data_IF_279661359510
#
_entry.id   IF_279661359510
#
_cell.length_a   1.000
_cell.length_b   1.000
_cell.length_c   1.000
_cell.angle_alpha   90.00
_cell.angle_beta   90.00
_cell.angle_gamma   90.00
#
_symmetry.space_group_name_H-M   'P 1'
#
loop_
_entity.id
_entity.type
_entity.pdbx_description
1 polymer ?
#
# COMPACT_ATOMS: atom_id res chain seq x y z
N UNK A 1 -9.15 -13.12 -6.99
CA UNK A 1 -9.92 -13.57 -5.67
C UNK A 1 -9.91 -13.10 -4.51
N UNK A 2 -10.81 -12.51 -3.75
CA UNK A 2 -10.06 -12.15 -2.15
C UNK A 2 -8.55 -11.04 -2.70
N UNK A 3 -8.02 -11.41 -1.75
CA UNK A 3 -6.61 -10.34 -1.50
C UNK A 3 -5.74 -10.74 -2.58
N UNK A 4 -5.92 -11.32 -3.79
CA UNK A 4 -5.34 -11.42 -4.82
C UNK A 4 -5.29 -11.37 -6.12
N UNK A 5 -4.54 -11.30 -7.24
CA UNK A 5 -4.69 -10.65 -9.09
C UNK A 5 -4.56 -12.51 -9.24
N UNK A 6 -5.67 -12.69 -10.13
CA UNK A 6 -5.30 -13.96 -10.73
C UNK A 6 -5.14 -14.15 -12.54
N UNK A 7 -4.23 -14.68 -12.93
CA UNK A 7 -3.78 -14.27 -14.15
C UNK A 7 -4.02 -16.23 -14.78
N UNK A 8 -4.91 -16.13 -15.34
CA UNK A 8 -5.35 -17.67 -16.30
C UNK A 8 -4.42 -17.58 -17.41
N UNK A 9 -3.58 -18.66 -17.70
CA UNK A 9 -2.97 -18.53 -19.24
C UNK A 9 -2.59 -19.70 -19.40
N UNK A 10 -2.36 -19.80 -21.12
CA UNK A 10 -2.00 -21.16 -21.50
C UNK A 10 -0.27 -21.28 -21.92
N UNK A 11 0.13 -22.13 -21.33
CA UNK A 11 1.54 -22.66 -21.59
C UNK A 11 1.45 -23.21 -23.19
N UNK A 12 2.60 -23.12 -23.83
CA UNK A 12 2.99 -23.59 -25.20
C UNK A 12 4.35 -24.66 -24.74
N UNK A 13 4.56 -25.80 -25.02
CA UNK A 13 5.64 -26.29 -25.17
C UNK A 13 6.36 -26.47 -26.85
N UNK A 14 6.72 -25.07 -26.98
CA UNK A 14 7.00 -24.63 -28.89
C UNK A 14 7.20 -23.64 -28.53
N UNK A 15 8.83 -23.54 -29.49
CA UNK A 15 9.11 -22.02 -29.68
C UNK A 15 8.31 -21.21 -30.29
N UNK A 16 8.34 -19.92 -29.92
CA UNK A 16 7.73 -18.78 -31.26
C UNK A 16 8.49 -19.42 -32.23
N UNK A 17 7.39 -19.07 -33.44
CA UNK A 17 7.35 -20.48 -35.05
C UNK A 17 7.57 -21.42 -34.70
N UNK A 18 6.70 -22.31 -34.19
CA UNK A 18 6.80 -23.75 -33.33
C UNK A 18 6.73 -24.39 -35.00
N UNK A 19 6.02 -24.27 -36.01
CA UNK A 19 5.92 -24.81 -37.46
C UNK A 19 6.96 -24.83 -38.37
N UNK A 20 8.52 -23.88 -37.85
CA UNK A 20 8.99 -23.74 -38.62
C UNK A 20 10.25 -24.50 -38.50
N UNK A 21 10.23 -24.80 -36.77
CA UNK A 21 11.13 -25.58 -35.73
C UNK A 21 10.60 -27.19 -35.84
N UNK A 22 9.04 -27.18 -36.27
CA UNK A 22 8.58 -28.46 -36.51
C UNK A 22 8.71 -29.25 -34.46
N UNK A 23 8.63 -28.04 -33.37
CA UNK A 23 8.23 -28.43 -32.19
C UNK A 23 7.02 -28.92 -31.82
N UNK A 24 6.55 -29.63 -30.97
CA UNK A 24 5.24 -30.49 -30.56
C UNK A 24 3.88 -29.43 -30.22
N UNK A 25 3.31 -29.51 -30.34
CA UNK A 25 2.03 -28.47 -29.98
C UNK A 25 1.24 -28.89 -28.69
N UNK A 26 1.92 -29.17 -27.98
CA UNK A 26 1.83 -29.69 -26.49
C UNK A 26 1.08 -28.23 -25.73
N UNK A 27 -0.26 -28.14 -25.15
CA UNK A 27 -0.31 -27.15 -24.33
C UNK A 27 -1.05 -27.38 -22.68
N UNK A 28 -0.79 -26.37 -21.80
CA UNK A 28 -1.67 -26.40 -20.55
C UNK A 28 -1.89 -25.14 -20.05
N UNK A 29 -3.09 -25.50 -19.56
CA UNK A 29 -3.69 -24.17 -18.41
C UNK A 29 -2.56 -24.21 -17.48
N UNK A 30 -3.01 -22.59 -16.76
CA UNK A 30 -1.62 -22.44 -15.83
C UNK A 30 -2.59 -21.30 -14.85
N UNK A 31 -2.29 -21.23 -13.48
CA UNK A 31 -2.57 -19.95 -12.83
C UNK A 31 -1.48 -19.78 -12.76
N UNK A 32 -1.26 -18.00 -12.56
CA UNK A 32 -0.30 -17.26 -11.78
C UNK A 32 -1.19 -16.33 -10.76
N UNK A 33 -0.37 -16.38 -10.09
CA UNK A 33 -1.21 -15.25 -8.90
C UNK A 33 -0.45 -14.12 -8.22
N UNK A 34 -1.07 -13.33 -7.85
CA UNK A 34 -0.08 -11.74 -7.61
C UNK A 34 -1.22 -11.29 -6.11
N UNK A 35 -0.36 -10.67 -5.03
CA UNK A 35 -1.19 -9.84 -4.03
C UNK A 35 -1.63 -9.24 -4.53
N UNK A 36 -2.81 -8.29 -4.30
CA UNK A 36 -3.64 -7.43 -4.50
C UNK A 36 -2.55 -6.23 -4.25
N UNK A 37 -2.58 -5.15 -5.04
CA UNK A 37 -1.67 -3.90 -5.45
C UNK A 37 0.23 -4.09 -5.26
N UNK A 38 0.35 -5.25 -5.65
CA UNK A 38 1.97 -6.27 -5.34
C UNK A 38 2.57 -6.06 -6.94
N UNK A 39 2.26 -5.25 -7.35
CA UNK A 39 3.28 -5.29 -9.12
C UNK A 39 4.82 -4.90 -8.60
N UNK A 40 4.65 -3.55 -8.07
CA UNK A 40 6.09 -3.15 -7.34
C UNK A 40 6.04 -3.16 -6.48
N UNK A 41 7.24 -2.99 -5.15
CA UNK A 41 7.62 -2.83 -3.90
C UNK A 41 8.80 -1.91 -3.89
N UNK A 42 8.79 -0.70 -2.57
CA UNK A 42 9.86 -0.08 -2.67
C UNK A 42 10.76 -0.81 -1.59
N UNK A 43 11.62 -1.59 -1.33
CA UNK A 43 12.34 -2.63 -0.18
C UNK A 43 13.19 -1.80 0.59
N UNK A 44 13.26 -1.81 2.11
CA UNK A 44 14.94 -1.38 2.46
C UNK A 44 15.09 -2.81 3.13
N UNK A 45 16.16 -3.76 3.17
CA UNK A 45 16.73 -4.72 3.40
C UNK A 45 17.34 -4.28 4.52
N UNK A 46 17.61 -3.15 4.83
CA UNK A 46 18.58 -2.87 6.27
C UNK A 46 17.47 -1.56 7.03
N UNK A 47 17.83 -0.54 6.35
CA UNK A 47 16.76 0.64 6.41
C UNK A 47 16.90 1.53 5.24
N UNK A 48 15.65 2.28 5.47
CA UNK A 48 15.62 3.46 4.21
C UNK A 48 14.28 4.06 4.96
N UNK A 49 14.53 5.24 3.84
CA UNK A 49 13.05 6.16 3.75
C UNK A 49 12.59 6.68 1.95
N UNK A 50 11.32 6.34 2.21
CA UNK A 50 10.09 6.98 0.93
C UNK A 50 9.64 8.36 1.43
N UNK A 51 9.72 9.01 0.62
CA UNK A 51 9.19 10.76 1.02
C UNK A 51 7.91 10.51 -0.31
N UNK A 52 6.71 10.95 -0.45
CA UNK A 52 5.55 11.22 -1.33
C UNK A 52 5.83 12.61 -2.03
N UNK A 53 5.39 12.95 -2.71
CA UNK A 53 4.45 14.22 -3.00
C UNK A 53 3.85 14.52 -2.04
N UNK A 54 3.72 15.95 -2.55
CA UNK A 54 2.52 16.61 -1.63
C UNK A 54 0.99 16.30 -2.24
N UNK A 55 0.28 15.61 -1.44
CA UNK A 55 -1.33 15.73 -2.13
C UNK A 55 -2.03 15.91 -1.00
N UNK A 56 -3.45 16.08 -1.13
CA UNK A 56 -4.70 15.98 -0.31
C UNK A 56 -4.86 14.69 0.14
N UNK A 57 -4.89 14.64 1.36
CA UNK A 57 -5.52 13.19 1.87
C UNK A 57 -7.04 12.82 2.33
N UNK A 58 -7.46 12.60 1.64
CA UNK A 58 -8.97 11.97 1.08
C UNK A 58 -9.40 10.87 1.85
N UNK A 59 -10.16 10.96 3.47
CA UNK A 59 -10.32 9.92 4.06
C UNK A 59 -9.55 10.19 5.32
N UNK A 60 -10.65 8.80 6.32
CA UNK A 60 -9.99 8.94 7.77
C UNK A 60 -8.95 7.86 8.55
N UNK A 61 -8.46 7.09 7.32
CA UNK A 61 -7.69 6.03 7.90
C UNK A 61 -6.75 5.83 6.81
N UNK A 62 -5.33 5.62 7.17
CA UNK A 62 -4.04 5.34 6.42
C UNK A 62 -4.05 3.99 6.03
N UNK A 63 -3.84 3.41 5.29
CA UNK A 63 -3.79 1.76 4.68
C UNK A 63 -2.46 1.79 4.30
N UNK A 64 -2.03 0.72 4.54
CA UNK A 64 -0.89 -0.01 3.56
C UNK A 64 -0.81 -1.49 3.25
N UNK A 65 -0.12 -1.72 2.25
CA UNK A 65 0.01 -2.72 1.47
C UNK A 65 1.58 -2.98 1.81
N UNK A 66 1.92 -4.06 2.74
CA UNK A 66 3.28 -3.64 2.80
C UNK A 66 3.51 -5.20 3.28
N UNK A 67 4.84 -6.31 3.41
CA UNK A 67 5.47 -7.04 4.09
C UNK A 67 7.03 -6.64 4.78
N UNK A 68 6.57 -6.73 6.22
CA UNK A 68 7.56 -5.96 7.04
C UNK A 68 7.88 -7.63 8.00
N UNK A 69 8.16 -8.61 7.92
CA UNK A 69 7.63 -9.96 8.83
C UNK A 69 9.22 -10.06 9.77
N UNK A 70 10.03 -9.14 8.98
CA UNK A 70 11.50 -9.22 9.56
C UNK A 70 12.27 -8.21 10.33
N UNK A 71 11.05 -6.95 10.69
CA UNK A 71 11.10 -5.39 10.69
C UNK A 71 10.18 -4.79 10.78
N UNK A 72 10.28 -3.54 10.30
CA UNK A 72 9.01 -2.30 10.95
C UNK A 72 8.63 -1.93 9.59
N UNK A 73 7.83 -1.22 9.36
CA UNK A 73 7.33 0.28 8.76
C UNK A 73 6.63 1.08 9.51
N UNK A 74 7.25 2.11 10.01
CA UNK A 74 6.80 3.66 10.61
C UNK A 74 6.06 4.51 9.32
N UNK A 75 5.22 5.43 10.00
CA UNK A 75 5.00 6.41 8.94
C UNK A 75 4.95 7.75 9.96
N UNK A 76 5.24 8.91 8.99
CA UNK A 76 5.17 10.10 9.44
C UNK A 76 4.12 11.08 8.55
N UNK A 77 3.57 11.84 8.88
CA UNK A 77 2.88 13.20 8.21
C UNK A 77 3.35 14.39 8.39
N UNK A 78 3.74 15.34 6.94
CA UNK A 78 4.56 16.10 6.96
C UNK A 78 3.64 17.41 6.19
N UNK A 79 3.76 18.72 6.98
CA UNK A 79 2.87 19.71 6.52
C UNK A 79 3.46 20.37 5.28
N UNK A 80 3.29 21.24 4.85
CA UNK A 80 3.15 21.97 3.50
C UNK A 80 4.53 22.51 3.85
N UNK A 81 4.90 23.00 4.92
CA UNK A 81 6.05 24.06 5.32
C UNK A 81 7.31 22.57 5.64
N UNK A 82 7.02 21.68 5.83
CA UNK A 82 8.47 20.50 5.63
C UNK A 82 8.26 19.85 7.47
N UNK A 83 7.31 20.54 8.32
CA UNK A 83 7.37 20.13 9.68
C UNK A 83 6.68 18.88 9.98
N UNK A 84 6.70 18.14 10.28
CA UNK A 84 6.09 17.03 11.19
C UNK A 84 4.93 17.48 12.04
N UNK A 85 3.81 16.65 11.61
CA UNK A 85 2.38 17.09 12.55
C UNK A 85 2.40 16.79 13.30
N UNK A 86 1.99 17.34 14.66
CA UNK A 86 1.90 17.22 15.47
C UNK A 86 0.94 15.71 16.35
N UNK A 87 1.57 14.80 16.91
CA UNK A 87 0.49 13.48 16.75
C UNK A 87 0.77 12.61 15.96
N UNK A 88 1.28 12.64 14.55
CA UNK A 88 1.74 11.64 13.18
C UNK A 88 3.05 11.59 13.53
N UNK A 89 4.09 11.85 13.86
CA UNK A 89 5.51 11.60 14.12
C UNK A 89 6.08 9.95 13.77
N UNK A 90 7.13 9.60 13.30
CA UNK A 90 7.58 8.41 13.87
C UNK A 90 7.36 7.76 14.32
N UNK A 91 7.93 8.90 16.18
CA UNK A 91 7.92 8.29 17.57
C UNK A 91 6.67 7.75 18.13
N UNK A 92 5.56 8.54 17.10
CA UNK A 92 4.12 8.02 17.23
C UNK A 92 3.11 6.97 16.81
N UNK A 93 4.05 6.84 16.01
CA UNK A 93 3.47 5.57 15.05
C UNK A 93 3.51 4.16 15.54
N UNK A 94 2.44 3.59 15.98
CA UNK A 94 2.67 2.25 15.86
C UNK A 94 3.52 1.35 15.18
N UNK A 95 4.47 0.77 15.27
CA UNK A 95 5.13 -0.17 14.44
C UNK A 95 4.58 -1.08 13.74
N UNK A 96 4.68 -1.05 12.58
CA UNK A 96 3.59 -2.18 11.23
C UNK A 96 4.93 -3.29 11.24
N UNK A 97 3.90 -4.43 10.83
CA UNK A 97 5.27 -5.66 11.29
C UNK A 97 4.00 -6.68 10.42
N UNK A 98 5.07 -6.89 10.05
CA UNK A 98 4.31 -8.63 9.14
C UNK A 98 3.81 -8.43 7.95
N UNK A 99 3.09 -9.59 7.04
CA UNK A 99 2.50 -9.66 5.42
C UNK A 99 1.23 -9.27 5.63
N UNK A 100 0.95 -8.24 5.40
CA UNK A 100 -0.48 -8.16 4.61
C UNK A 100 -0.81 -7.21 3.68
N UNK A 101 -2.01 -7.08 3.01
CA UNK A 101 -2.36 -6.26 1.91
C UNK A 101 -2.92 -5.06 2.42
N UNK A 102 -3.79 -5.28 4.02
CA UNK A 102 -4.12 -3.91 4.53
C UNK A 102 -3.84 -3.60 5.88
N UNK A 103 -2.33 -2.96 5.69
CA UNK A 103 -2.31 -2.79 7.42
C UNK A 103 -2.82 -1.36 7.76
N UNK A 104 -3.52 -1.04 9.11
CA UNK A 104 -4.10 -0.18 9.18
C UNK A 104 -3.25 0.45 10.16
N UNK A 105 -2.23 1.87 9.42
CA UNK A 105 -1.55 2.64 10.15
C UNK A 105 -2.61 3.56 11.29
N UNK A 106 -1.88 3.33 12.54
CA UNK A 106 -2.43 3.91 13.65
C UNK A 106 -0.87 4.99 14.38
N UNK A 107 -0.94 5.82 15.00
CA UNK A 107 -0.77 6.43 15.84
C UNK A 107 -0.69 6.70 17.03
N UNK A 108 -0.45 7.54 18.33
CA UNK A 108 -0.41 7.36 19.79
C UNK A 108 -2.31 7.63 19.82
N UNK A 109 -3.00 8.82 18.93
CA UNK A 109 -4.04 8.89 18.73
C UNK A 109 -4.98 7.77 18.35
N UNK A 110 -4.36 6.81 18.11
CA UNK A 110 -5.04 5.58 17.08
C UNK A 110 -5.20 5.82 15.83
N UNK A 111 -5.95 4.99 14.96
CA UNK A 111 -6.06 4.93 13.71
C UNK A 111 -6.68 6.20 12.53
N UNK A 112 -7.33 7.11 13.77
CA UNK A 112 -8.47 8.40 12.93
C UNK A 112 -6.88 9.60 11.99
N UNK A 113 -7.25 9.48 11.11
CA UNK A 113 -6.83 10.39 9.94
C UNK A 113 -7.39 11.92 10.00
N UNK A 114 -8.00 11.71 10.43
CA UNK A 114 -9.31 13.54 10.22
C UNK A 114 -8.81 14.64 10.40
N UNK A 115 -7.36 14.42 11.28
CA UNK A 115 -6.95 15.89 11.13
C UNK A 115 -5.46 15.86 10.32
N UNK A 116 -5.64 14.85 9.43
CA UNK A 116 -4.56 15.24 8.29
C UNK A 116 -5.59 15.43 6.62
N UNK A 117 -7.02 15.32 6.87
CA UNK A 117 -7.79 15.75 5.96
C UNK A 117 -7.76 17.37 5.40
N UNK A 118 -8.22 17.22 4.25
CA UNK A 118 -8.36 18.86 3.55
C UNK A 118 -6.99 19.45 3.54
N UNK A 119 -6.05 19.29 3.61
CA UNK A 119 -4.79 20.05 3.38
C UNK A 119 -3.71 19.14 3.05
N UNK A 120 -2.77 19.75 2.10
CA UNK A 120 -1.52 19.18 1.23
C UNK A 120 -0.78 19.12 2.58
N UNK A 121 0.07 17.72 2.44
CA UNK A 121 0.66 16.67 3.34
C UNK A 121 1.49 15.60 2.81
N UNK A 122 2.15 15.43 3.00
CA UNK A 122 3.48 14.61 2.32
C UNK A 122 3.69 13.48 3.57
N UNK A 123 3.53 12.13 2.96
CA UNK A 123 3.90 10.62 4.33
C UNK A 123 5.77 10.47 3.75
N UNK A 124 6.48 10.58 5.37
CA UNK A 124 7.52 9.75 5.06
C UNK A 124 7.32 8.18 5.89
N UNK A 125 7.62 7.41 5.24
CA UNK A 125 8.04 5.66 5.29
C UNK A 125 8.96 5.86 5.82
N UNK A 126 9.27 4.93 6.81
CA UNK A 126 10.55 4.89 7.71
C UNK A 126 10.49 2.93 7.36
N UNK A 127 10.96 2.39 6.63
CA UNK A 127 11.53 1.11 6.50
C UNK A 127 12.47 0.31 7.33
N UNK A 128 12.51 -1.22 7.71
CA UNK A 128 13.58 -1.42 7.92
C UNK A 128 13.20 -2.60 7.92
N UNK A 129 14.16 -3.76 7.23
CA UNK A 129 14.01 -4.88 6.43
C UNK A 129 12.49 -5.14 6.29
N UNK A 130 11.85 -4.30 5.50
CA UNK A 130 11.03 -4.51 4.74
C UNK A 130 10.27 -3.68 3.28
N UNK A 131 8.97 -4.35 2.65
CA UNK A 131 8.59 -4.14 1.42
C UNK A 131 7.20 -3.65 1.27
N UNK A 132 7.49 -2.19 1.14
CA UNK A 132 6.27 -1.25 0.83
C UNK A 132 6.04 -0.98 -0.67
N UNK A 133 4.22 -2.01 -0.60
CA UNK A 133 3.57 -1.73 -1.91
C UNK A 133 3.17 -0.93 -2.40
N UNK A 134 1.77 -0.23 -1.50
CA UNK A 134 0.90 0.93 -1.77
C UNK A 134 0.54 1.49 -1.02
N UNK A 135 0.14 2.51 -0.89
CA UNK A 135 -0.72 3.17 0.52
C UNK A 135 -1.74 3.78 0.00
N UNK A 136 -3.28 3.72 0.41
CA UNK A 136 -4.17 4.82 0.43
C UNK A 136 -5.04 5.52 1.69
N UNK A 137 -5.52 6.34 1.49
CA UNK A 137 -6.69 6.83 2.46
C UNK A 137 -8.21 6.07 1.97
N UNK A 138 -8.50 5.32 3.30
CA UNK A 138 -9.84 5.12 3.15
C UNK A 138 -10.65 5.96 3.63
N UNK A 139 -12.15 6.10 3.61
CA UNK A 139 -13.40 6.64 4.80
C UNK A 139 -13.55 5.34 5.24
N UNK A 140 -13.55 5.29 6.43
CA UNK A 140 -14.01 4.07 7.41
C UNK A 140 -15.33 4.30 8.62
N UNK A 141 -15.26 5.46 8.58
CA UNK A 141 -16.27 6.36 9.39
C UNK A 141 -17.24 6.97 8.75
N UNK A 142 -18.49 6.06 8.89
CA UNK A 142 -19.53 7.21 8.27
C UNK A 142 -19.59 8.34 9.25
N UNK A 143 -18.60 9.54 9.00
CA UNK A 143 -19.34 10.94 10.05
C UNK A 143 -20.70 11.11 8.82
N UNK A 144 -21.94 10.61 9.77
CA UNK A 144 -22.99 10.80 9.50
C UNK A 144 -23.45 12.75 9.17
N UNK A 145 -23.09 13.14 8.04
CA UNK A 145 -23.87 14.37 7.62
C UNK A 145 -25.64 14.45 8.02
N UNK A 146 -25.70 15.44 9.09
CA UNK A 146 -27.31 15.29 9.35
C UNK A 146 -27.94 16.27 7.76
N UNK A 147 -28.94 15.56 7.31
CA UNK A 147 -29.83 15.83 6.30
C UNK A 147 -30.46 17.45 6.86
N UNK A 148 -29.79 18.27 7.52
CA UNK A 148 -30.73 19.20 8.10
C UNK A 148 -29.92 20.83 7.19
N UNK A 149 -29.30 20.44 5.93
CA UNK A 149 -29.05 22.12 5.30
C UNK A 149 -29.63 21.72 3.57
N UNK A 150 -30.30 20.46 3.45
CA UNK A 150 -31.57 20.81 2.42
C UNK A 150 -32.42 22.54 2.10
N UNK A 151 -31.77 23.37 2.19
CA UNK A 151 -32.99 25.20 2.13
C UNK A 151 -33.04 24.91 0.92
#
# INVERSE_FOLDING_TARGET
MGDQIWFYYQGLKGRHWFKQHKDPLESGFGLATLRLDGFVSVDAPQAGTLQTRRFIAIGDTLVINAKADGGEIRVEAIDALGRVISGFSKEDCTPIRGDSVRHVVSWKGGPNCHQLQARPIKLRFHLKTASLFSFEFQIRRNHFVPLSFRQ
#
